data_IF_033076571061
#
_entry.id   IF_033076571061
#
_cell.length_a   1.000
_cell.length_b   1.000
_cell.length_c   1.000
_cell.angle_alpha   90.00
_cell.angle_beta   90.00
_cell.angle_gamma   90.00
#
_symmetry.space_group_name_H-M   'P 1'
#
loop_
_entity.id
_entity.type
_entity.pdbx_description
1 polymer ?
#
# COMPACT_ATOMS: atom_id res chain seq x y z
N UNK A 1 -39.92 -6.20 -3.25
CA UNK A 1 -39.76 -5.06 -2.26
C UNK A 1 -39.74 -4.23 -2.50
N UNK A 2 -40.63 -2.98 -2.12
CA UNK A 2 -40.87 -1.56 -2.48
C UNK A 2 -39.46 -0.58 -2.26
N UNK A 3 -38.94 0.08 -3.28
CA UNK A 3 -37.65 0.89 -2.85
C UNK A 3 -38.26 2.19 -2.41
N UNK A 4 -37.41 2.40 -1.10
CA UNK A 4 -37.40 3.58 -0.33
C UNK A 4 -37.67 4.80 -1.36
N UNK A 5 -39.01 5.58 -1.15
CA UNK A 5 -39.39 6.73 -1.68
C UNK A 5 -38.20 7.80 -1.60
N UNK A 6 -37.32 8.29 -2.58
CA UNK A 6 -36.39 8.49 -2.43
C UNK A 6 -35.24 8.35 -2.92
N UNK A 7 -34.98 7.20 -2.58
CA UNK A 7 -33.74 6.31 -3.24
C UNK A 7 -33.22 6.22 -4.56
N UNK A 8 -32.89 7.26 -4.95
CA UNK A 8 -32.06 6.96 -6.32
C UNK A 8 -31.00 5.67 -6.03
N UNK A 9 -31.27 4.64 -6.29
CA UNK A 9 -30.12 3.18 -6.85
C UNK A 9 -29.03 3.98 -7.49
N UNK A 10 -29.34 4.58 -9.22
CA UNK A 10 -28.21 4.59 -9.89
C UNK A 10 -27.44 5.59 -9.34
N UNK A 11 -27.53 6.80 -8.39
CA UNK A 11 -26.44 7.69 -7.54
C UNK A 11 -26.28 7.44 -6.04
N UNK A 12 -26.10 5.62 -6.01
CA UNK A 12 -25.48 5.07 -5.04
C UNK A 12 -23.82 5.13 -5.14
N UNK A 13 -22.72 5.58 -4.65
CA UNK A 13 -21.11 5.01 -4.57
C UNK A 13 -21.17 3.64 -4.76
N UNK A 14 -20.48 3.11 -5.78
CA UNK A 14 -20.52 1.83 -5.18
C UNK A 14 -18.82 1.63 -4.81
N UNK A 15 -18.77 1.06 -4.14
CA UNK A 15 -16.82 0.40 -3.73
C UNK A 15 -16.89 -1.18 -4.20
N UNK A 16 -15.66 -1.15 -5.35
CA UNK A 16 -15.08 -2.39 -5.69
C UNK A 16 -13.69 -2.73 -4.93
N UNK A 17 -13.44 -3.81 -5.00
CA UNK A 17 -12.13 -4.38 -4.50
C UNK A 17 -11.74 -5.06 -5.96
N UNK A 18 -9.97 -4.37 -6.36
CA UNK A 18 -9.73 -4.84 -7.56
C UNK A 18 -8.67 -5.59 -7.34
N UNK A 19 -8.47 -7.02 -8.10
CA UNK A 19 -7.41 -7.56 -7.80
C UNK A 19 -6.71 -7.84 -8.96
N UNK A 20 -5.09 -7.79 -8.98
CA UNK A 20 -3.99 -7.72 -10.10
C UNK A 20 -4.32 -8.79 -9.99
N UNK A 21 -3.37 -9.31 -11.45
CA UNK A 21 -2.87 -9.89 -11.96
C UNK A 21 -1.75 -10.85 -11.16
N UNK A 22 -0.49 -9.57 -10.94
CA UNK A 22 0.43 -10.03 -9.78
C UNK A 22 -0.36 -10.29 -8.04
N UNK A 23 -1.61 -10.11 -7.71
CA UNK A 23 -1.58 -10.51 -6.46
C UNK A 23 -1.78 -8.81 -5.59
N UNK A 24 -1.34 -7.98 -6.14
CA UNK A 24 -1.92 -6.63 -5.63
C UNK A 24 -3.36 -6.53 -5.59
N UNK A 25 -3.86 -5.20 -4.89
CA UNK A 25 -5.63 -4.87 -4.83
C UNK A 25 -4.91 -3.60 -4.14
N UNK A 26 -6.52 -2.98 -4.84
CA UNK A 26 -6.76 -1.96 -4.46
C UNK A 26 -8.69 -1.33 -4.20
N UNK A 27 -9.25 -0.52 -3.85
CA UNK A 27 -10.58 -0.18 -3.66
C UNK A 27 -10.95 1.09 -4.65
N UNK A 28 -11.68 0.70 -5.44
CA UNK A 28 -12.05 2.02 -6.49
C UNK A 28 -13.38 2.27 -5.42
N UNK A 29 -13.72 3.48 -6.26
CA UNK A 29 -15.32 3.82 -6.26
C UNK A 29 -15.77 4.80 -7.51
N UNK A 30 -16.89 3.74 -7.93
CA UNK A 30 -17.81 4.59 -9.12
C UNK A 30 -18.34 5.83 -8.92
N UNK A 31 -17.92 6.64 -9.43
CA UNK A 31 -18.62 8.05 -9.35
C UNK A 31 -19.89 8.15 -10.54
N UNK A 32 -21.33 8.04 -10.09
CA UNK A 32 -22.66 7.97 -10.66
C UNK A 32 -22.27 9.46 -11.51
N UNK A 33 -22.19 10.54 -11.12
CA UNK A 33 -21.89 12.08 -11.62
C UNK A 33 -21.27 11.81 -13.01
N UNK A 34 -20.20 11.49 -12.41
CA UNK A 34 -18.54 11.46 -13.84
C UNK A 34 -18.79 10.20 -14.96
N UNK A 35 -19.66 9.36 -13.99
CA UNK A 35 -19.23 7.83 -14.53
C UNK A 35 -18.10 7.34 -15.15
N UNK A 36 -17.05 7.49 -13.88
CA UNK A 36 -15.87 7.44 -13.99
C UNK A 36 -15.47 6.43 -12.46
N UNK A 37 -14.36 5.44 -12.56
CA UNK A 37 -14.01 4.88 -11.31
C UNK A 37 -12.55 5.85 -10.91
N UNK A 38 -12.66 6.16 -9.46
CA UNK A 38 -11.76 6.48 -9.02
C UNK A 38 -10.92 5.91 -7.58
N UNK A 39 -10.07 5.64 -7.73
CA UNK A 39 -9.23 4.87 -6.53
C UNK A 39 -8.99 5.64 -5.53
N UNK A 40 -9.82 4.82 -4.12
CA UNK A 40 -9.63 5.24 -3.07
C UNK A 40 -8.13 5.12 -2.50
N UNK A 41 -7.63 6.18 -2.17
CA UNK A 41 -6.57 6.37 -1.49
C UNK A 41 -6.10 5.42 -0.46
N UNK A 42 -4.55 5.38 0.07
CA UNK A 42 -4.20 4.36 1.10
C UNK A 42 -4.72 2.85 0.81
N UNK A 43 -5.57 2.31 0.29
CA UNK A 43 -6.20 1.08 0.18
C UNK A 43 -5.41 0.35 -0.72
N UNK A 44 -4.25 0.36 -1.42
CA UNK A 44 -3.78 -0.47 -2.49
C UNK A 44 -2.59 -1.19 -1.37
N UNK A 45 -2.64 -2.56 -1.26
CA UNK A 45 -2.14 -3.32 -1.04
C UNK A 45 -1.08 -4.40 -1.56
N UNK A 46 0.18 -5.39 -1.34
CA UNK A 46 1.09 -5.51 -2.39
C UNK A 46 0.55 -7.21 -2.16
N UNK A 47 0.80 -8.31 -2.50
CA UNK A 47 0.52 -9.77 -2.31
C UNK A 47 0.69 -10.10 -1.07
N UNK A 48 1.97 -9.59 -0.09
CA UNK A 48 2.21 -9.99 0.69
C UNK A 48 1.39 -9.30 1.76
N UNK A 49 0.19 -8.28 1.60
CA UNK A 49 -0.76 -7.72 2.44
C UNK A 49 -0.16 -6.34 3.00
N UNK A 50 1.17 -5.91 2.37
CA UNK A 50 1.53 -4.82 2.68
C UNK A 50 0.97 -3.39 1.89
N UNK A 51 0.84 -2.34 2.66
CA UNK A 51 0.75 -1.08 2.11
C UNK A 51 1.20 -0.72 1.17
N UNK A 52 0.85 -0.34 -0.07
CA UNK A 52 1.86 0.86 -1.04
C UNK A 52 1.69 2.30 -0.53
N UNK A 53 2.64 2.36 -0.71
CA UNK A 53 2.66 3.87 0.24
C UNK A 53 2.24 5.11 -1.15
N UNK A 54 1.46 5.69 -0.85
CA UNK A 54 1.16 6.77 -1.83
C UNK A 54 2.04 8.24 -2.16
N UNK A 55 2.23 8.56 -0.23
CA UNK A 55 2.98 9.54 0.14
C UNK A 55 4.03 8.89 0.83
N UNK A 56 5.09 9.96 1.19
CA UNK A 56 6.32 9.71 1.76
C UNK A 56 5.67 9.82 3.62
N UNK A 57 4.86 10.07 3.82
CA UNK A 57 4.20 9.86 4.99
C UNK A 57 3.52 8.46 5.42
N UNK A 58 3.30 7.71 3.88
CA UNK A 58 2.60 6.60 4.03
C UNK A 58 3.33 5.36 4.46
N UNK A 59 4.92 5.76 4.01
CA UNK A 59 6.18 4.95 4.38
C UNK A 59 5.94 4.48 5.80
N UNK A 60 5.63 5.43 6.78
CA UNK A 60 5.98 5.31 8.67
C UNK A 60 4.58 5.35 9.19
N UNK A 61 3.85 5.71 8.34
CA UNK A 61 2.30 6.22 8.81
C UNK A 61 2.47 7.80 10.15
N UNK A 62 3.62 7.99 10.63
CA UNK A 62 3.91 9.30 11.57
C UNK A 62 4.79 8.61 12.60
N UNK A 63 5.02 7.08 12.42
CA UNK A 63 6.15 6.56 13.39
C UNK A 63 6.80 5.38 12.76
N UNK A 64 6.69 3.88 13.54
CA UNK A 64 6.97 3.20 12.97
C UNK A 64 6.39 2.14 12.14
N UNK A 65 6.55 1.33 11.06
CA UNK A 65 6.08 0.61 10.02
C UNK A 65 7.30 -0.85 9.66
N UNK A 66 6.29 -1.53 9.69
CA UNK A 66 7.21 -3.14 9.22
C UNK A 66 6.41 -3.45 7.77
N UNK A 67 7.13 -3.69 6.67
CA UNK A 67 7.09 -4.26 5.75
C UNK A 67 7.26 -5.81 5.47
N UNK A 68 6.80 -6.79 5.10
CA UNK A 68 6.95 -8.07 5.75
C UNK A 68 7.07 -8.50 3.96
N UNK A 69 8.07 -9.11 3.87
CA UNK A 69 8.32 -10.12 2.38
C UNK A 69 8.90 -11.71 2.77
N UNK A 70 7.48 -12.55 1.91
CA UNK A 70 7.81 -14.21 2.36
C UNK A 70 9.04 -14.66 1.64
N UNK A 71 9.11 -15.49 2.02
CA UNK A 71 10.15 -16.49 0.52
C UNK A 71 9.94 -16.51 -0.16
N UNK A 72 11.05 -16.74 -1.02
CA UNK A 72 11.44 -16.06 -3.00
C UNK A 72 10.93 -14.57 -3.01
N UNK A 73 10.21 -14.22 -2.49
CA UNK A 73 10.11 -12.42 -2.77
C UNK A 73 10.88 -11.22 -3.38
N UNK A 74 11.75 -12.09 -3.77
CA UNK A 74 12.91 -11.19 -4.20
C UNK A 74 12.37 -10.15 -5.31
N UNK A 75 11.62 -10.31 -6.10
CA UNK A 75 11.41 -9.46 -6.99
C UNK A 75 10.63 -8.49 -6.15
N UNK A 76 9.45 -8.61 -5.58
CA UNK A 76 8.59 -7.73 -4.54
C UNK A 76 9.45 -6.49 -3.67
N UNK A 77 10.40 -7.50 -2.90
CA UNK A 77 11.06 -6.81 -2.25
C UNK A 77 12.03 -5.62 -2.91
N UNK A 78 12.70 -5.97 -4.08
CA UNK A 78 13.28 -5.31 -5.22
C UNK A 78 12.52 -4.16 -5.75
N UNK A 79 11.42 -4.42 -5.86
CA UNK A 79 9.94 -3.48 -6.39
C UNK A 79 9.76 -2.04 -5.63
N UNK A 80 9.27 -2.63 -4.42
CA UNK A 80 9.33 -2.13 -3.01
C UNK A 80 10.41 -1.30 -3.38
N UNK A 81 11.43 -1.54 -2.89
CA UNK A 81 12.62 -0.70 -2.43
C UNK A 81 12.74 0.21 -3.67
N UNK A 82 12.72 -0.22 -5.04
CA UNK A 82 12.30 0.58 -5.78
C UNK A 82 11.36 1.81 -5.52
N UNK A 83 10.45 1.38 -5.53
CA UNK A 83 9.18 2.28 -5.05
C UNK A 83 9.22 3.35 -4.02
N UNK A 84 10.22 3.06 -2.63
CA UNK A 84 10.47 4.18 -2.06
C UNK A 84 11.55 5.08 -2.12
N UNK A 85 12.89 4.08 -2.67
CA UNK A 85 13.73 5.13 -3.85
C UNK A 85 13.29 6.05 -4.73
N UNK A 86 11.97 5.82 -5.70
CA UNK A 86 11.56 7.17 -6.06
C UNK A 86 10.81 8.10 -5.62
N UNK A 87 10.12 7.72 -4.43
CA UNK A 87 9.92 8.77 -3.06
C UNK A 87 10.86 9.16 -2.61
N UNK A 88 12.20 9.24 -2.84
CA UNK A 88 13.23 9.95 -2.21
C UNK A 88 14.12 9.68 -0.72
N UNK A 89 13.32 8.42 -0.77
CA UNK A 89 13.97 7.55 1.01
C UNK A 89 15.01 6.27 0.66
N UNK A 90 16.08 6.68 0.36
CA UNK A 90 17.07 5.84 0.10
C UNK A 90 16.71 4.62 1.36
N UNK A 91 16.97 3.15 0.83
CA UNK A 91 16.75 1.80 1.95
C UNK A 91 18.47 1.29 2.15
N UNK A 92 18.32 1.49 3.34
CA UNK A 92 19.69 0.68 4.36
C UNK A 92 19.54 -0.42 4.09
N UNK A 93 20.86 -1.12 4.52
CA UNK A 93 20.88 -2.85 4.98
C UNK A 93 21.27 -2.51 6.38
N UNK A 94 20.21 -3.29 7.17
CA UNK A 94 20.64 -3.44 8.42
C UNK A 94 21.35 -4.59 8.85
N UNK A 95 21.25 -5.70 7.89
CA UNK A 95 21.57 -7.50 8.27
C UNK A 95 20.70 -8.30 8.87
N UNK A 96 21.02 -9.10 9.18
CA UNK A 96 20.54 -10.36 10.03
C UNK A 96 20.69 -11.53 9.91
N UNK A 97 20.18 -13.14 10.44
CA UNK A 97 20.45 -14.35 10.37
C UNK A 97 19.09 -14.56 10.05
N UNK A 98 18.81 -15.32 8.57
CA UNK A 98 17.40 -16.16 8.79
C UNK A 98 16.96 -16.18 7.21
N UNK A 99 15.87 -16.29 7.31
CA UNK A 99 15.05 -16.57 5.66
C UNK A 99 13.99 -16.24 5.23
N UNK A 100 13.47 -14.72 6.29
CA UNK A 100 12.64 -14.01 6.08
C UNK A 100 13.21 -12.49 6.02
N UNK A 101 12.60 -12.35 5.05
CA UNK A 101 13.17 -10.13 4.90
C UNK A 101 11.70 -9.51 5.41
N UNK A 102 12.41 -8.59 6.07
CA UNK A 102 11.27 -7.33 6.04
C UNK A 102 12.23 -6.06 5.89
N UNK A 103 11.19 -5.16 5.65
CA UNK A 103 12.21 -3.45 5.58
C UNK A 103 11.08 -3.01 6.71
N UNK A 104 12.58 -2.32 7.72
CA UNK A 104 11.18 -1.59 8.51
C UNK A 104 11.68 -0.09 8.41
N UNK A 105 10.73 0.83 8.15
CA UNK A 105 10.36 2.43 8.18
C UNK A 105 10.83 2.97 9.46
N UNK A 106 11.01 3.58 9.86
CA UNK A 106 11.17 4.59 10.94
C UNK A 106 11.39 6.09 10.47
N UNK A 107 9.96 7.37 11.15
CA UNK A 107 10.43 8.75 11.34
C UNK A 107 10.53 9.00 12.86
N UNK A 108 10.77 9.82 12.65
CA UNK A 108 11.33 10.96 14.14
C UNK A 108 10.66 12.71 13.61
N UNK A 109 9.51 12.84 14.18
CA UNK A 109 8.90 13.85 14.65
C UNK A 109 8.46 14.17 12.71
N UNK A 110 7.73 13.20 12.16
CA UNK A 110 7.75 13.70 10.49
C UNK A 110 8.67 14.01 9.80
N UNK A 111 9.80 13.66 10.22
CA UNK A 111 11.06 13.76 9.41
C UNK A 111 11.16 12.79 8.39
N UNK A 112 11.98 12.84 7.28
CA UNK A 112 12.41 11.90 6.08
C UNK A 112 12.56 10.80 6.91
N UNK A 113 11.82 9.69 6.61
CA UNK A 113 11.70 8.91 6.71
C UNK A 113 12.83 7.40 6.48
N UNK A 114 13.52 6.81 7.58
CA UNK A 114 14.51 6.05 7.93
C UNK A 114 13.94 4.59 7.04
N UNK A 115 14.70 3.79 6.71
CA UNK A 115 14.29 2.27 6.20
C UNK A 115 15.44 1.51 5.91
N UNK A 116 15.34 0.38 6.31
CA UNK A 116 16.14 -0.90 6.72
C UNK A 116 15.95 -2.26 6.36
N UNK A 117 16.62 -2.87 5.03
CA UNK A 117 16.05 -4.18 5.19
C UNK A 117 16.98 -4.83 6.18
N UNK A 118 15.87 -6.08 6.84
CA UNK A 118 16.56 -6.87 8.21
C UNK A 118 15.85 -8.31 7.46
N UNK A 119 16.78 -8.89 7.72
CA UNK A 119 16.83 -10.20 7.37
C UNK A 119 16.47 -11.07 9.15
N UNK A 120 15.58 -12.26 9.20
CA UNK A 120 14.85 -12.85 10.47
C UNK A 120 14.78 -14.42 10.21
#
# INVERSE_FOLDING_TARGET
MPLIKGFNAAAVPISVRVVFADGTTARYIWKPETKMWTRIPGTARDNFNNIIPETVQDITGGGYREYVFGQGSSNDLTQFTARLTHMGVPVGTAGGTGNRVKIGCSSVNNGPPICEIMIY
#
